data_IF_572772372577
#
_entry.id   IF_572772372577
#
_cell.length_a   1.000
_cell.length_b   1.000
_cell.length_c   1.000
_cell.angle_alpha   90.00
_cell.angle_beta   90.00
_cell.angle_gamma   90.00
#
_symmetry.space_group_name_H-M   'P 1'
#
loop_
_entity.id
_entity.type
_entity.pdbx_description
1 polymer ?
#
# COMPACT_ATOMS: atom_id res chain seq x y z
N UNK A 1 -15.52 -1.19 21.06
CA UNK A 1 -14.25 -1.96 20.64
C UNK A 1 -14.48 -2.77 19.35
N UNK A 2 -13.79 -2.61 17.84
CA UNK A 2 -14.25 -2.77 16.62
C UNK A 2 -14.07 -4.60 16.27
N UNK A 3 -15.32 -5.46 16.50
CA UNK A 3 -14.87 -6.70 16.07
C UNK A 3 -13.80 -7.28 15.30
N UNK A 4 -13.02 -7.55 16.15
CA UNK A 4 -11.54 -8.50 15.64
C UNK A 4 -12.08 -9.50 15.27
N UNK A 5 -13.01 -10.20 15.00
CA UNK A 5 -13.88 -11.50 14.09
C UNK A 5 -14.20 -10.92 12.12
N UNK A 6 -14.43 -9.24 12.19
CA UNK A 6 -14.91 -8.82 11.23
C UNK A 6 -13.72 -8.68 10.31
N UNK A 7 -12.84 -8.71 10.82
CA UNK A 7 -11.59 -8.15 10.31
C UNK A 7 -10.67 -9.35 9.01
N UNK A 8 -11.16 -10.28 9.07
CA UNK A 8 -10.99 -11.46 8.52
C UNK A 8 -11.70 -11.90 6.93
N UNK A 9 -12.58 -11.41 6.99
CA UNK A 9 -13.36 -11.44 5.71
C UNK A 9 -13.21 -9.70 5.23
N UNK A 10 -12.74 -8.68 6.06
CA UNK A 10 -13.37 -7.32 5.63
C UNK A 10 -12.61 -7.06 4.30
N UNK A 11 -13.30 -6.14 3.66
CA UNK A 11 -12.29 -6.24 2.46
C UNK A 11 -10.96 -5.05 2.46
N UNK A 12 -10.74 -4.85 1.29
CA UNK A 12 -9.82 -3.79 1.78
C UNK A 12 -10.16 -2.23 1.76
N UNK A 13 -11.51 -1.95 1.24
CA UNK A 13 -11.99 -0.70 1.12
C UNK A 13 -12.80 -0.31 2.64
N UNK A 14 -13.17 -1.33 3.20
CA UNK A 14 -13.50 -1.31 4.87
C UNK A 14 -12.37 -1.58 5.78
N UNK A 15 -11.35 -1.98 5.51
CA UNK A 15 -10.23 -1.85 6.49
C UNK A 15 -9.63 -0.90 6.59
N UNK A 16 -9.37 -0.16 4.72
CA UNK A 16 -8.48 1.34 4.57
C UNK A 16 -9.65 2.34 5.35
N UNK A 17 -11.06 2.37 5.02
CA UNK A 17 -11.96 3.93 6.03
C UNK A 17 -11.48 3.32 7.01
N UNK A 18 -11.71 2.19 7.93
CA UNK A 18 -11.74 1.83 9.40
C UNK A 18 -10.59 2.42 10.18
N UNK A 19 -9.67 2.25 9.57
CA UNK A 19 -7.96 2.49 9.52
C UNK A 19 -7.89 3.80 9.47
N UNK A 20 -7.98 4.51 8.63
CA UNK A 20 -7.50 5.83 8.06
C UNK A 20 -8.78 6.51 7.70
N UNK A 21 -10.46 6.59 8.76
CA UNK A 21 -11.22 7.38 8.73
C UNK A 21 -10.88 8.15 10.36
N UNK A 22 -10.10 9.52 9.58
CA UNK A 22 -10.03 10.41 10.70
C UNK A 22 -8.51 10.36 10.30
N UNK A 23 -7.50 10.26 9.95
CA UNK A 23 -6.19 10.30 9.76
C UNK A 23 -5.56 11.56 8.83
N UNK A 24 -5.11 12.48 9.08
CA UNK A 24 -4.44 13.06 8.10
C UNK A 24 -3.34 13.32 7.26
N UNK A 25 -3.41 13.35 6.14
CA UNK A 25 -2.61 12.75 5.27
C UNK A 25 -1.33 12.58 5.79
N UNK A 26 -0.29 14.09 6.80
CA UNK A 26 0.80 13.48 7.66
C UNK A 26 0.84 12.24 8.47
N UNK A 27 -0.63 11.75 9.31
CA UNK A 27 -0.46 10.48 9.77
C UNK A 27 -0.33 9.29 9.02
N UNK A 28 -0.95 9.12 7.91
CA UNK A 28 -0.85 8.41 6.48
C UNK A 28 0.36 8.28 6.44
N UNK A 29 1.09 9.21 6.36
CA UNK A 29 2.46 8.71 5.41
C UNK A 29 3.17 8.32 7.08
N UNK A 30 3.13 8.89 8.38
CA UNK A 30 4.10 8.10 9.37
C UNK A 30 3.84 6.58 9.21
N UNK A 31 1.85 6.39 8.99
CA UNK A 31 1.97 5.22 9.36
C UNK A 31 2.14 4.04 8.36
N UNK A 32 2.67 4.64 6.72
CA UNK A 32 3.44 3.68 6.05
C UNK A 32 5.02 3.71 6.44
N UNK A 33 5.65 4.58 6.86
CA UNK A 33 6.63 4.52 7.51
C UNK A 33 6.93 3.59 8.70
N UNK A 34 5.77 3.26 9.19
CA UNK A 34 5.61 2.29 10.25
C UNK A 34 5.47 0.65 9.77
N UNK A 35 4.80 0.70 9.29
CA UNK A 35 4.82 -0.51 8.32
C UNK A 35 5.89 -1.27 7.11
N UNK A 36 7.04 -0.33 6.97
CA UNK A 36 8.07 -0.13 5.68
C UNK A 36 8.88 -1.64 6.26
N UNK A 37 9.06 -1.68 7.40
CA UNK A 37 9.68 -2.82 7.33
C UNK A 37 9.23 -3.91 7.57
N UNK A 38 7.72 -4.04 7.20
CA UNK A 38 7.14 -5.65 6.60
C UNK A 38 6.81 -5.38 5.42
N UNK A 39 7.47 -4.85 4.26
CA UNK A 39 7.49 -4.57 2.92
C UNK A 39 8.55 -5.52 2.60
N UNK A 40 8.24 -6.30 1.72
CA UNK A 40 9.57 -7.25 0.82
C UNK A 40 10.08 -5.77 -0.40
N UNK A 41 9.66 -4.52 -0.34
CA UNK A 41 9.75 -4.00 -1.76
C UNK A 41 11.10 -3.49 -1.42
N UNK A 42 12.27 -3.84 -1.05
CA UNK A 42 13.65 -3.77 -0.86
C UNK A 42 14.17 -4.99 -1.63
N UNK A 43 13.56 -5.98 -1.69
CA UNK A 43 13.75 -7.12 -2.33
C UNK A 43 13.36 -7.07 -3.59
N UNK A 44 12.41 -6.43 -3.87
CA UNK A 44 11.43 -6.51 -5.00
C UNK A 44 12.44 -6.21 -6.38
N UNK A 45 12.21 -6.95 -7.30
CA UNK A 45 13.28 -6.91 -8.65
C UNK A 45 13.09 -5.76 -9.67
N UNK A 46 11.60 -5.42 -9.52
CA UNK A 46 11.02 -4.29 -9.85
C UNK A 46 11.56 -2.73 -9.09
N UNK A 47 11.37 -3.14 -8.14
CA UNK A 47 11.44 -1.60 -7.24
C UNK A 47 13.55 -1.58 -7.21
N UNK A 48 14.22 -2.42 -7.16
CA UNK A 48 15.86 -2.54 -7.02
C UNK A 48 16.17 -1.56 -8.05
N UNK A 49 15.61 -1.08 -9.22
CA UNK A 49 15.73 -0.71 -10.69
C UNK A 49 15.46 1.01 -10.30
N UNK A 50 14.88 1.17 -9.47
CA UNK A 50 14.30 2.64 -8.72
C UNK A 50 15.65 3.36 -7.41
N UNK A 51 16.10 4.31 -8.02
CA UNK A 51 16.60 5.27 -6.59
C UNK A 51 15.58 5.41 -5.72
N UNK A 52 16.21 5.31 -4.51
CA UNK A 52 15.66 5.14 -2.86
C UNK A 52 14.75 6.13 -2.71
N UNK A 53 13.87 6.17 -3.33
CA UNK A 53 12.82 7.39 -2.56
C UNK A 53 11.26 6.93 -2.62
N UNK A 54 10.86 6.45 -1.57
CA UNK A 54 9.41 5.96 -1.45
C UNK A 54 9.13 4.08 -1.37
N UNK A 55 9.14 4.17 0.02
CA UNK A 55 8.67 2.86 0.50
C UNK A 55 7.10 2.40 0.94
N UNK A 56 6.70 1.72 0.63
CA UNK A 56 5.11 1.15 0.29
C UNK A 56 4.41 1.61 -0.45
N UNK A 57 4.35 1.51 -1.65
CA UNK A 57 3.88 2.36 -3.26
C UNK A 57 2.26 1.69 -2.59
N UNK A 58 2.24 0.84 -2.30
CA UNK A 58 0.61 0.03 -2.07
C UNK A 58 -0.24 1.23 -1.15
N UNK A 59 0.31 2.28 0.24
CA UNK A 59 -0.33 3.39 0.39
C UNK A 59 0.00 4.64 -0.31
N UNK A 60 1.37 4.23 -0.49
CA UNK A 60 1.91 5.69 -0.39
C UNK A 60 1.34 6.54 -2.23
N UNK A 61 2.05 5.62 -3.20
CA UNK A 61 1.20 5.99 -4.28
C UNK A 61 2.35 5.67 -5.61
N UNK A 62 1.97 5.71 -6.64
CA UNK A 62 3.71 5.03 -7.88
C UNK A 62 4.95 5.71 -7.78
N UNK A 63 5.31 5.33 -8.02
CA UNK A 63 7.40 5.82 -8.43
C UNK A 63 6.81 6.26 -10.15
N UNK A 64 7.43 7.50 -9.67
CA UNK A 64 8.16 8.31 -11.34
C UNK A 64 8.78 8.17 -12.31
N UNK A 65 9.58 7.49 -11.67
CA UNK A 65 11.07 6.63 -12.09
C UNK A 65 10.85 5.14 -12.59
N UNK A 66 9.60 4.59 -12.68
CA UNK A 66 9.75 2.78 -12.67
C UNK A 66 8.89 2.73 -13.82
N UNK A 67 9.04 2.30 -14.96
CA UNK A 67 8.46 2.12 -16.42
C UNK A 67 7.93 0.27 -16.57
N UNK A 68 8.69 -0.34 -15.99
CA UNK A 68 8.96 -1.56 -16.44
C UNK A 68 8.50 -3.23 -15.69
N UNK A 69 8.09 -3.57 -15.22
CA UNK A 69 7.70 -5.38 -14.93
C UNK A 69 8.68 -6.43 -14.83
N UNK A 70 9.66 -6.01 -13.78
CA UNK A 70 10.92 -7.06 -13.81
C UNK A 70 10.39 -7.99 -12.63
N UNK A 71 8.99 -8.26 -12.30
CA UNK A 71 8.84 -8.54 -11.32
C UNK A 71 8.14 -8.33 -9.68
N UNK A 72 7.05 -8.58 -9.36
CA UNK A 72 6.46 -8.25 -7.82
C UNK A 72 6.43 -9.48 -6.90
N UNK A 73 7.16 -9.39 -5.65
CA UNK A 73 6.86 -9.84 -4.65
C UNK A 73 5.65 -9.50 -3.72
N UNK A 74 4.69 -9.10 -4.66
CA UNK A 74 3.59 -7.95 -4.19
C UNK A 74 2.37 -8.88 -3.68
N UNK A 75 2.74 -10.27 -4.14
CA UNK A 75 1.54 -11.36 -3.60
C UNK A 75 1.95 -12.46 -2.29
N UNK A 76 3.08 -12.40 -2.18
CA UNK A 76 3.45 -12.49 -0.78
C UNK A 76 4.00 -11.62 0.14
N UNK A 77 3.47 -10.30 -0.30
CA UNK A 77 3.74 -9.48 0.95
C UNK A 77 2.89 -9.32 2.44
N UNK A 78 3.52 -9.58 3.51
CA UNK A 78 2.76 -9.11 4.70
C UNK A 78 1.74 -8.06 4.93
N UNK A 79 2.01 -7.16 4.19
CA UNK A 79 0.88 -6.00 4.15
C UNK A 79 0.07 -5.89 3.09
N UNK A 80 -0.03 -6.64 1.97
CA UNK A 80 -0.50 -6.99 1.35
C UNK A 80 -2.16 -8.09 1.87
N UNK A 81 -1.47 -9.09 2.21
CA UNK A 81 -2.49 -9.89 3.04
C UNK A 81 -3.03 -9.40 4.00
N UNK A 82 -2.42 -8.69 4.88
CA UNK A 82 -3.03 -7.44 6.16
C UNK A 82 -4.20 -6.95 5.56
N UNK A 83 -3.75 -6.04 4.48
CA UNK A 83 -4.66 -4.82 3.91
C UNK A 83 -5.71 -5.30 3.19
N UNK A 84 -6.52 -6.87 3.08
CA UNK A 84 -7.15 -7.74 1.91
C UNK A 84 -6.88 -6.35 -0.06
N UNK A 85 -5.46 -6.46 0.00
CA UNK A 85 -4.90 -5.85 -0.61
C UNK A 85 -4.95 -6.58 -2.10
N UNK A 86 -5.80 -6.11 -3.27
CA UNK A 86 -6.56 -7.65 -4.30
C UNK A 86 -5.16 -7.12 -5.70
N UNK A 87 -4.58 -6.52 -5.58
CA UNK A 87 -3.30 -6.07 -6.84
C UNK A 87 -1.96 -5.63 -6.52
N UNK A 88 -1.55 -5.79 -7.69
CA UNK A 88 0.12 -5.83 -7.85
C UNK A 88 0.79 -4.58 -8.59
N UNK A 89 1.75 -4.73 -8.56
CA UNK A 89 2.30 -3.72 -9.14
C UNK A 89 2.46 -1.95 -8.60
N UNK A 90 2.08 -2.16 -7.62
CA UNK A 90 1.79 -0.61 -6.73
C UNK A 90 2.57 0.46 -6.99
N UNK A 91 4.45 -0.18 -7.27
CA UNK A 91 5.29 1.42 -7.44
C UNK A 91 4.97 1.50 -8.89
N UNK A 92 4.04 0.69 -10.19
CA UNK A 92 3.89 1.02 -11.11
C UNK A 92 2.34 1.45 -11.60
N UNK A 93 1.54 1.22 -10.55
CA UNK A 93 0.14 1.24 -11.43
C UNK A 93 -0.58 2.37 -10.06
N UNK A 94 0.11 2.57 -8.81
CA UNK A 94 -1.02 3.57 -8.35
C UNK A 94 -0.72 3.04 -7.22
N UNK A 95 -0.78 3.74 -6.07
CA UNK A 95 -1.62 3.31 -4.43
C UNK A 95 -3.08 2.47 -4.55
N UNK A 96 -3.31 1.50 -3.57
CA UNK A 96 -4.90 0.77 -3.68
C UNK A 96 -5.72 1.40 -3.27
N UNK A 97 -5.57 2.78 -3.14
CA UNK A 97 -6.59 3.73 -3.18
C UNK A 97 -7.07 4.03 -4.40
N UNK A 98 -6.37 4.80 -4.81
CA UNK A 98 -6.12 4.84 -6.69
C UNK A 98 -6.19 3.72 -7.48
N UNK A 99 -5.92 2.86 -7.21
CA UNK A 99 -6.43 1.79 -8.07
C UNK A 99 -8.05 0.93 -7.64
N UNK A 100 -8.53 1.29 -6.00
CA UNK A 100 -10.06 1.07 -5.71
C UNK A 100 -10.77 2.09 -6.39
N UNK A 101 -10.47 3.51 -6.75
CA UNK A 101 -10.80 4.20 -6.82
C UNK A 101 -11.35 5.26 -5.28
N UNK A 102 -10.75 4.98 -4.32
CA UNK A 102 -11.08 5.74 -3.19
C UNK A 102 -10.70 7.09 -3.12
N UNK A 103 -10.91 8.05 -3.12
CA UNK A 103 -10.67 9.87 -3.42
C UNK A 103 -10.18 9.50 -1.98
N UNK A 104 -8.69 9.50 -1.68
CA UNK A 104 -8.30 10.38 -0.63
C UNK A 104 -8.60 11.50 -0.13
N UNK A 105 -9.18 11.82 0.80
CA UNK A 105 -9.39 13.55 1.18
C UNK A 105 -8.20 14.14 0.71
N UNK A 106 -8.63 14.88 0.23
CA UNK A 106 -7.53 16.02 -0.94
C UNK A 106 -6.72 16.82 -0.02
N UNK A 107 -5.29 16.61 -0.86
CA UNK A 107 -4.15 17.55 -0.55
C UNK A 107 -4.31 18.90 -0.39
#
# INVERSE_FOLDING_TARGET
MADIENWKEATFEEKYASMMAGMSVEDQRKSAQQVIHLCLCSRCPTYKEAEHEGLVFCTLGKSQSMHEKNGCLCSECSVTRTMSLRWEYYCLQGAATELAGIKRPEQ
#
